data_IF_621833432498
#
_entry.id   IF_621833432498
#
_cell.length_a   1.000
_cell.length_b   1.000
_cell.length_c   1.000
_cell.angle_alpha   90.00
_cell.angle_beta   90.00
_cell.angle_gamma   90.00
#
_symmetry.space_group_name_H-M   'P 1'
#
loop_
_entity.id
_entity.type
_entity.pdbx_description
1 polymer ?
#
# COMPACT_ATOMS: atom_id res chain seq x y z
N UNK A 1 -19.67 -21.55 13.61
CA UNK A 1 -18.71 -21.17 12.03
C UNK A 1 -19.57 -20.40 11.90
N UNK A 2 -18.58 -18.95 11.68
CA UNK A 2 -18.79 -17.73 11.16
C UNK A 2 -19.64 -17.98 10.09
N UNK A 3 -20.65 -17.09 9.64
CA UNK A 3 -21.49 -16.89 8.24
C UNK A 3 -21.30 -15.21 7.94
N UNK A 4 -21.34 -15.55 7.02
CA UNK A 4 -21.28 -14.19 6.22
C UNK A 4 -22.35 -13.35 6.85
N UNK A 5 -23.31 -13.46 6.99
CA UNK A 5 -24.21 -12.54 7.29
C UNK A 5 -23.86 -11.69 8.78
N UNK A 6 -23.39 -12.21 9.37
CA UNK A 6 -22.84 -11.90 11.12
C UNK A 6 -21.80 -10.71 10.17
N UNK A 7 -21.44 -11.03 9.75
CA UNK A 7 -19.77 -10.03 9.21
C UNK A 7 -21.19 -8.88 8.17
N UNK A 8 -21.75 -8.67 7.94
CA UNK A 8 -22.45 -7.74 7.14
C UNK A 8 -23.12 -6.57 7.94
N UNK A 9 -23.08 -7.14 9.56
CA UNK A 9 -24.03 -6.25 10.26
C UNK A 9 -22.56 -5.01 10.94
N UNK A 10 -23.32 -4.16 11.28
CA UNK A 10 -23.00 -2.48 10.97
C UNK A 10 -21.27 -2.73 12.15
N UNK A 11 -21.67 -3.38 13.79
CA UNK A 11 -20.72 -3.10 14.32
C UNK A 11 -19.61 -4.44 13.73
N UNK A 12 -19.76 -5.31 12.98
CA UNK A 12 -18.88 -6.35 12.68
C UNK A 12 -18.42 -5.81 11.60
N UNK A 13 -18.91 -4.54 10.18
CA UNK A 13 -18.14 -4.04 9.57
C UNK A 13 -17.35 -3.48 10.01
N UNK A 14 -17.37 -2.46 11.80
CA UNK A 14 -16.62 -1.40 11.97
C UNK A 14 -15.45 -2.54 12.47
N UNK A 15 -15.70 -3.48 12.64
CA UNK A 15 -14.30 -4.16 13.16
C UNK A 15 -12.86 -4.78 12.23
N UNK A 16 -14.17 -4.90 11.04
CA UNK A 16 -12.93 -5.12 9.99
C UNK A 16 -12.43 -3.80 9.49
N UNK A 17 -13.23 -2.51 8.89
CA UNK A 17 -12.63 -1.68 8.72
C UNK A 17 -11.30 -1.09 9.50
N UNK A 18 -11.37 -1.32 11.16
CA UNK A 18 -10.50 -1.66 11.74
C UNK A 18 -9.12 -2.13 11.86
N UNK A 19 -9.46 -3.81 11.83
CA UNK A 19 -8.09 -4.54 11.38
C UNK A 19 -7.47 -3.87 9.97
N UNK A 20 -8.37 -3.86 9.24
CA UNK A 20 -7.48 -3.59 7.65
C UNK A 20 -7.01 -1.87 8.04
N UNK A 21 -7.65 -1.07 8.35
CA UNK A 21 -6.69 0.43 8.68
C UNK A 21 -5.45 -0.24 9.79
N UNK A 22 -5.30 -1.13 10.77
CA UNK A 22 -4.10 -1.30 11.43
C UNK A 22 -3.37 -2.16 10.63
N UNK A 23 -3.10 -2.46 9.50
CA UNK A 23 -2.48 -3.07 8.77
C UNK A 23 -2.38 -4.24 8.92
N UNK A 24 -3.64 -5.04 9.40
CA UNK A 24 -3.52 -6.74 9.21
C UNK A 24 -3.52 -7.31 8.09
N UNK A 25 -3.01 -8.13 7.93
CA UNK A 25 -2.88 -9.01 6.65
C UNK A 25 -4.15 -9.14 6.19
N UNK A 26 -4.77 -10.17 5.17
CA UNK A 26 -6.04 -10.55 4.99
C UNK A 26 -6.04 -12.15 5.52
N UNK A 27 -4.85 -13.06 5.93
CA UNK A 27 -4.33 -14.06 7.03
C UNK A 27 -5.01 -13.77 8.02
N UNK A 28 -4.58 -12.77 8.74
CA UNK A 28 -5.07 -12.43 10.15
C UNK A 28 -6.62 -12.03 10.62
N UNK A 29 -7.26 -11.19 9.30
CA UNK A 29 -8.16 -11.02 9.61
C UNK A 29 -9.13 -12.21 9.33
N UNK A 30 -8.64 -12.77 8.77
CA UNK A 30 -9.64 -13.94 8.92
C UNK A 30 -9.31 -15.15 9.76
N UNK A 31 -8.41 -15.15 10.32
CA UNK A 31 -8.19 -16.02 11.79
C UNK A 31 -9.28 -14.84 12.66
N UNK A 32 -8.95 -13.58 13.33
CA UNK A 32 -9.91 -13.01 13.75
C UNK A 32 -11.36 -13.36 13.53
N UNK A 33 -11.57 -13.49 12.49
CA UNK A 33 -13.52 -13.61 12.03
C UNK A 33 -13.19 -15.37 12.73
N UNK A 34 -12.32 -15.62 12.27
CA UNK A 34 -12.58 -17.45 12.68
C UNK A 34 -13.36 -17.96 11.56
N UNK A 35 -12.47 -18.14 10.13
CA UNK A 35 -12.69 -18.37 8.84
C UNK A 35 -11.04 -18.70 8.21
N UNK A 36 -11.21 -19.33 7.38
CA UNK A 36 -9.83 -19.39 6.53
C UNK A 36 -9.57 -18.47 5.67
N UNK A 37 -8.49 -18.29 4.80
CA UNK A 37 -7.51 -17.27 3.81
C UNK A 37 -8.97 -17.15 2.74
N UNK A 38 -9.02 -18.57 2.09
CA UNK A 38 -9.74 -18.85 0.76
C UNK A 38 -11.36 -18.43 1.20
N UNK A 39 -11.88 -19.24 2.09
CA UNK A 39 -13.20 -18.51 2.50
C UNK A 39 -13.56 -16.96 2.61
N UNK A 40 -12.26 -16.22 3.54
CA UNK A 40 -12.41 -14.85 3.19
C UNK A 40 -12.23 -13.93 1.87
N UNK A 41 -11.74 -14.45 0.32
CA UNK A 41 -11.32 -14.29 -0.77
C UNK A 41 -12.66 -14.47 -1.31
N UNK A 42 -13.43 -15.47 -1.09
CA UNK A 42 -14.75 -15.99 -1.40
C UNK A 42 -15.74 -14.82 -1.06
N UNK A 43 -15.65 -14.65 0.09
CA UNK A 43 -16.75 -13.81 1.00
C UNK A 43 -16.86 -12.26 0.24
N UNK A 44 -15.12 -11.65 -0.25
CA UNK A 44 -14.83 -10.31 -0.59
C UNK A 44 -15.46 -10.97 -2.14
N UNK A 45 -15.41 -11.60 -2.64
CA UNK A 45 -16.40 -11.32 -4.31
C UNK A 45 -18.05 -11.60 -4.09
N UNK A 46 -18.58 -12.04 -2.87
CA UNK A 46 -20.23 -12.43 -3.10
C UNK A 46 -20.36 -11.01 -2.37
N UNK A 47 -20.00 -10.37 -1.40
CA UNK A 47 -20.37 -9.52 -0.55
C UNK A 47 -19.28 -8.15 -0.85
N UNK A 48 -19.93 -6.97 -1.90
CA UNK A 48 -19.78 -5.77 -1.92
C UNK A 48 -18.69 -4.97 -0.97
N UNK A 49 -20.14 -5.08 0.24
CA UNK A 49 -19.76 -4.73 1.24
C UNK A 49 -18.50 -4.57 2.20
N UNK A 50 -18.40 -6.04 2.27
CA UNK A 50 -17.42 -6.62 2.75
C UNK A 50 -15.56 -6.51 1.99
N UNK A 51 -15.81 -6.36 0.55
CA UNK A 51 -15.12 -5.63 0.13
C UNK A 51 -14.43 -4.03 0.10
N UNK A 52 -15.53 -3.38 0.07
CA UNK A 52 -15.72 -2.04 0.14
C UNK A 52 -14.96 -1.44 1.66
N UNK A 53 -15.30 -2.30 2.49
CA UNK A 53 -15.32 -2.21 4.06
C UNK A 53 -13.71 -2.23 4.17
N UNK A 54 -13.03 -3.45 3.81
CA UNK A 54 -11.29 -3.96 4.19
C UNK A 54 -10.96 -3.07 2.79
N UNK A 55 -11.20 -2.18 1.92
CA UNK A 55 -10.47 -1.87 0.58
C UNK A 55 -10.46 -0.05 1.46
N UNK A 56 -11.45 0.36 1.92
CA UNK A 56 -11.38 1.79 3.10
C UNK A 56 -11.03 1.66 3.87
N UNK A 57 -10.50 1.10 4.73
CA UNK A 57 -9.54 0.78 6.07
C UNK A 57 -8.05 0.56 4.76
N UNK A 58 -7.76 -0.27 4.42
CA UNK A 58 -6.74 -0.64 3.79
C UNK A 58 -5.95 1.50 2.61
N UNK A 59 -6.59 1.79 2.61
CA UNK A 59 -6.94 3.20 1.69
C UNK A 59 -5.95 3.79 2.59
N UNK A 60 -6.18 4.02 3.85
CA UNK A 60 -5.96 4.78 5.32
C UNK A 60 -4.11 4.64 5.35
N UNK A 61 -3.97 2.54 5.48
CA UNK A 61 -2.80 2.54 5.53
C UNK A 61 -1.91 2.82 4.76
N UNK A 62 -2.21 2.85 3.14
CA UNK A 62 -1.67 2.89 2.19
C UNK A 62 -0.83 4.41 1.92
N UNK A 63 -2.13 5.09 1.97
CA UNK A 63 -1.76 6.68 1.86
C UNK A 63 -0.56 6.91 3.48
N UNK A 64 -0.76 6.29 4.26
CA UNK A 64 0.32 6.46 5.18
C UNK A 64 1.88 6.53 5.20
N UNK A 65 1.62 4.84 4.29
CA UNK A 65 3.03 4.55 3.59
C UNK A 65 3.31 5.08 2.78
N UNK A 66 2.45 5.88 1.62
CA UNK A 66 2.77 6.34 0.60
C UNK A 66 3.68 7.78 1.15
N UNK A 67 3.09 8.42 1.98
CA UNK A 67 3.50 9.78 3.16
C UNK A 67 5.04 9.56 3.62
N UNK A 68 5.21 8.25 4.39
CA UNK A 68 6.22 7.68 4.73
C UNK A 68 7.36 7.49 3.92
N UNK A 69 7.07 6.95 2.80
CA UNK A 69 7.77 6.48 1.87
C UNK A 69 8.48 7.88 1.01
N UNK A 70 7.73 9.09 0.79
CA UNK A 70 7.72 10.02 0.50
C UNK A 70 8.95 11.12 0.94
N UNK A 71 8.54 10.61 2.66
CA UNK A 71 9.52 11.60 3.64
C UNK A 71 10.91 10.71 3.15
N UNK A 72 10.82 9.60 3.33
CA UNK A 72 12.00 9.25 3.31
C UNK A 72 12.95 8.97 1.70
N UNK A 73 12.23 9.36 0.82
CA UNK A 73 12.92 9.21 -0.71
C UNK A 73 13.67 11.00 -0.55
N UNK A 74 12.47 11.79 -0.33
CA UNK A 74 13.46 13.49 -0.02
C UNK A 74 14.09 13.20 0.98
N UNK A 75 14.33 12.33 1.91
CA UNK A 75 15.24 12.71 2.91
C UNK A 75 17.07 11.92 2.52
N UNK A 76 16.56 11.40 1.43
CA UNK A 76 18.10 10.98 0.34
C UNK A 76 17.97 9.41 0.48
N UNK A 77 16.72 8.44 1.20
CA UNK A 77 16.44 7.18 0.72
C UNK A 77 16.81 6.99 -1.18
N UNK A 78 17.75 6.19 -1.36
CA UNK A 78 17.89 5.88 -3.13
C UNK A 78 16.81 5.03 -3.38
N UNK A 79 16.48 3.56 -2.10
CA UNK A 79 15.44 2.49 -2.44
C UNK A 79 14.23 3.22 -2.98
N UNK A 80 13.99 4.31 -1.66
CA UNK A 80 12.51 4.98 -1.59
C UNK A 80 11.99 5.67 -2.65
N UNK A 81 13.36 6.50 -3.40
CA UNK A 81 13.39 6.83 -4.26
C UNK A 81 12.93 5.77 -5.41
N UNK A 82 13.70 5.45 -5.93
CA UNK A 82 13.71 4.79 -6.93
C UNK A 82 12.48 3.42 -7.40
N UNK A 83 11.85 3.16 -5.84
CA UNK A 83 10.56 2.80 -5.72
C UNK A 83 9.07 3.83 -5.99
N UNK A 84 9.60 4.91 -5.90
CA UNK A 84 8.58 6.04 -5.88
C UNK A 84 8.42 6.20 -7.76
N UNK A 85 9.94 6.52 -8.11
CA UNK A 85 9.62 6.99 -9.32
C UNK A 85 9.19 5.68 -10.64
N UNK A 86 9.38 4.64 -10.05
CA UNK A 86 8.74 3.67 -10.69
C UNK A 86 7.41 3.74 -11.07
N UNK A 87 6.63 3.90 -9.73
CA UNK A 87 5.49 3.38 -9.32
C UNK A 87 3.96 4.88 -9.48
N UNK A 88 5.07 5.87 -9.78
CA UNK A 88 4.19 7.89 -9.92
C UNK A 88 4.85 7.81 -11.56
N UNK A 89 5.95 7.39 -12.02
CA UNK A 89 6.79 8.21 -13.23
C UNK A 89 6.53 6.79 -14.01
N UNK A 90 6.07 6.26 -14.15
CA UNK A 90 5.93 5.19 -14.67
C UNK A 90 6.44 5.10 -16.18
N UNK A 91 6.09 6.11 -17.21
CA UNK A 91 6.31 5.73 -18.51
C UNK A 91 7.42 6.43 -18.71
N UNK A 92 8.56 7.06 -17.83
CA UNK A 92 9.26 7.89 -17.82
C UNK A 92 10.54 6.88 -17.36
N UNK A 93 10.58 6.27 -16.54
CA UNK A 93 11.27 5.69 -15.55
C UNK A 93 11.48 4.07 -15.25
N UNK A 94 10.03 3.37 -15.88
CA UNK A 94 9.74 2.42 -15.65
C UNK A 94 11.04 0.83 -16.81
N UNK A 95 11.74 1.61 -17.33
CA UNK A 95 12.42 0.76 -18.47
C UNK A 95 13.92 1.58 -18.10
N UNK A 96 14.29 2.51 -17.30
CA UNK A 96 15.40 3.52 -17.04
C UNK A 96 16.01 3.00 -15.61
N UNK A 97 14.83 2.74 -14.54
CA UNK A 97 15.34 2.25 -13.63
C UNK A 97 15.57 0.90 -13.16
N UNK A 98 16.61 0.09 -13.22
CA UNK A 98 16.85 -0.92 -12.71
C UNK A 98 17.33 -0.69 -11.33
N UNK A 99 17.21 -1.55 -10.03
CA UNK A 99 17.85 -1.47 -9.03
C UNK A 99 19.25 -1.52 -9.14
N UNK A 100 20.22 -0.04 -8.95
CA UNK A 100 21.19 0.63 -9.12
C UNK A 100 22.26 -0.83 -8.17
N UNK A 101 23.23 -1.29 -9.00
CA UNK A 101 24.22 -2.00 -8.61
C UNK A 101 25.46 -1.34 -8.58
N UNK A 102 25.56 -0.34 -8.62
CA UNK A 102 27.22 0.87 -9.45
C UNK A 102 26.87 1.96 -8.80
N UNK A 103 27.93 2.81 -8.11
CA UNK A 103 27.63 4.45 -7.62
C UNK A 103 27.17 4.82 -8.95
N UNK A 104 28.04 4.60 -10.21
CA UNK A 104 27.37 6.08 -11.28
C UNK A 104 26.13 5.65 -11.28
N UNK A 105 25.35 4.70 -11.76
CA UNK A 105 23.65 4.79 -11.07
C UNK A 105 23.11 5.17 -10.46
N UNK A 106 23.95 5.20 -9.13
CA UNK A 106 22.51 5.42 -8.34
C UNK A 106 23.15 7.09 -8.09
N UNK A 107 24.19 7.83 -9.10
CA UNK A 107 24.53 9.20 -8.50
C UNK A 107 23.41 9.81 -9.73
N UNK A 108 23.12 8.78 -11.01
CA UNK A 108 22.15 9.55 -11.71
C UNK A 108 21.04 9.53 -11.20
N UNK A 109 20.39 8.55 -10.48
CA UNK A 109 18.90 8.76 -10.07
C UNK A 109 18.74 10.12 -8.64
N UNK A 110 20.27 10.14 -8.14
CA UNK A 110 20.19 10.92 -7.23
C UNK A 110 19.77 12.48 -7.49
N UNK A 111 20.63 12.72 -8.89
CA UNK A 111 20.77 14.16 -9.50
C UNK A 111 19.42 14.36 -10.17
N UNK A 112 18.54 13.08 -10.06
CA UNK A 112 17.33 13.40 -11.44
C UNK A 112 16.12 13.99 -10.06
N UNK A 113 16.52 13.00 -8.93
CA UNK A 113 15.79 13.18 -7.53
C UNK A 113 16.07 14.52 -7.13
N UNK A 114 17.18 15.41 -6.98
CA UNK A 114 17.45 16.51 -6.52
C UNK A 114 16.59 17.63 -7.37
N UNK A 115 17.11 17.73 -8.62
CA UNK A 115 16.25 18.11 -9.87
C UNK A 115 14.46 18.20 -9.27
N UNK A 116 13.99 17.24 -9.34
CA UNK A 116 12.43 17.53 -9.14
C UNK A 116 12.01 17.55 -7.82
N UNK A 117 12.95 17.45 -6.50
CA UNK A 117 13.01 18.20 -5.01
C UNK A 117 13.37 19.81 -5.17
N UNK A 118 13.66 20.36 -6.18
CA UNK A 118 14.29 21.54 -6.63
C UNK A 118 12.92 22.33 -7.04
N UNK A 119 13.00 21.91 -8.17
CA UNK A 119 11.25 21.96 -8.86
C UNK A 119 9.94 22.05 -7.81
N UNK A 120 9.96 20.97 -7.05
CA UNK A 120 8.85 21.21 -5.97
C UNK A 120 8.77 22.27 -4.84
N UNK A 121 9.92 22.85 -4.69
CA UNK A 121 10.35 23.84 -3.46
C UNK A 121 10.31 25.33 -4.44
N UNK A 122 10.23 25.26 -5.47
CA UNK A 122 9.72 26.23 -5.99
C UNK A 122 8.73 27.09 -5.97
#
# INVERSE_FOLDING_TARGET
MARIDEWLENDKLILLEGWSRDGLTQEQIAHNMGIGLTTLKEWRKKAPTIESTLKKGREVVDFEVENALLKNALEGNVTAQIFWLKNRKKNEWREKIEIPTNPEQLNKVQDLLNQLTNEANK
#
